data_IF_026958593852
#
_entry.id   IF_026958593852
#
_cell.length_a   1.000
_cell.length_b   1.000
_cell.length_c   1.000
_cell.angle_alpha   90.00
_cell.angle_beta   90.00
_cell.angle_gamma   90.00
#
_symmetry.space_group_name_H-M   'P 1'
#
loop_
_entity.id
_entity.type
_entity.pdbx_description
1 polymer ?
#
# COMPACT_ATOMS: atom_id res chain seq x y z
N UNK A 1 6.12 -24.01 34.50
CA UNK A 1 5.69 -24.86 33.81
C UNK A 1 5.88 -24.37 32.30
N UNK A 2 7.09 -23.28 32.02
CA UNK A 2 7.60 -22.72 30.88
C UNK A 2 8.57 -23.72 30.26
N UNK A 3 9.10 -24.42 30.77
CA UNK A 3 10.72 -24.98 30.27
C UNK A 3 10.20 -26.45 29.31
N UNK A 4 8.95 -27.13 29.63
CA UNK A 4 8.17 -28.26 28.63
C UNK A 4 7.93 -27.41 27.16
N UNK A 5 7.70 -26.24 27.24
CA UNK A 5 6.92 -25.82 25.77
C UNK A 5 8.75 -25.13 25.60
N UNK A 6 9.16 -24.62 25.98
CA UNK A 6 10.91 -24.66 24.81
C UNK A 6 11.30 -25.91 24.28
N UNK A 7 11.35 -26.83 25.06
CA UNK A 7 11.73 -28.30 24.54
C UNK A 7 10.93 -28.59 23.29
N UNK A 8 9.67 -27.74 22.88
CA UNK A 8 8.36 -28.35 21.64
C UNK A 8 8.93 -27.45 20.66
N UNK A 9 10.21 -26.49 21.00
CA UNK A 9 10.39 -26.03 19.52
C UNK A 9 11.52 -26.39 18.76
N UNK A 10 11.51 -26.99 17.67
CA UNK A 10 12.36 -26.95 16.27
C UNK A 10 13.46 -26.75 16.44
N UNK A 11 14.34 -27.02 16.18
CA UNK A 11 15.82 -26.33 16.06
C UNK A 11 16.20 -25.33 15.11
N UNK A 12 15.65 -25.39 14.03
CA UNK A 12 15.02 -24.37 13.25
C UNK A 12 14.25 -23.22 13.64
N UNK A 13 13.77 -23.21 14.88
CA UNK A 13 12.97 -21.63 15.55
C UNK A 13 13.79 -21.55 16.26
N UNK A 14 14.50 -21.91 17.52
CA UNK A 14 15.44 -21.64 18.05
C UNK A 14 16.77 -21.36 17.89
N UNK A 15 16.81 -21.58 16.37
CA UNK A 15 18.31 -20.35 15.58
C UNK A 15 17.84 -19.26 15.28
N UNK A 16 16.47 -19.51 14.52
CA UNK A 16 15.60 -17.83 14.52
C UNK A 16 15.73 -17.07 15.74
N UNK A 17 15.26 -17.91 16.84
CA UNK A 17 15.13 -16.54 18.19
C UNK A 17 16.17 -16.46 18.62
N UNK A 18 17.46 -17.08 18.41
CA UNK A 18 18.71 -16.58 18.90
C UNK A 18 19.17 -15.68 17.96
N UNK A 19 18.79 -15.37 16.46
CA UNK A 19 19.48 -14.29 16.18
C UNK A 19 18.24 -13.56 16.00
N UNK A 20 17.39 -12.68 16.87
CA UNK A 20 16.16 -11.97 17.27
C UNK A 20 16.95 -11.43 18.13
N UNK A 21 17.73 -12.05 19.06
CA UNK A 21 17.95 -11.55 20.18
C UNK A 21 19.33 -10.83 19.92
N UNK A 22 20.01 -11.45 18.90
CA UNK A 22 20.82 -10.13 18.05
C UNK A 22 20.76 -9.36 17.44
N UNK A 23 19.50 -8.87 17.66
CA UNK A 23 18.83 -7.43 17.21
C UNK A 23 18.78 -8.07 15.27
N UNK A 24 18.83 -9.09 14.67
CA UNK A 24 18.34 -8.99 13.76
C UNK A 24 17.47 -9.11 12.82
N UNK A 25 17.20 -8.29 11.26
CA UNK A 25 15.95 -8.32 11.18
C UNK A 25 15.21 -9.51 10.36
N UNK A 26 13.79 -9.89 9.89
CA UNK A 26 13.29 -11.00 9.37
C UNK A 26 13.76 -11.42 7.69
N UNK A 27 14.63 -10.29 7.15
CA UNK A 27 15.33 -10.11 5.60
C UNK A 27 16.34 -10.73 5.83
N UNK A 28 17.62 -9.88 7.12
CA UNK A 28 18.99 -10.06 7.28
C UNK A 28 18.64 -11.87 7.88
N UNK A 29 18.04 -12.01 8.53
CA UNK A 29 17.75 -13.47 8.97
C UNK A 29 17.56 -14.60 8.07
N UNK A 30 16.43 -14.60 7.22
CA UNK A 30 16.68 -15.23 5.29
C UNK A 30 17.68 -15.39 4.94
N UNK A 31 18.45 -14.43 4.75
CA UNK A 31 19.64 -14.20 3.86
C UNK A 31 20.61 -15.07 4.17
N UNK A 32 20.60 -15.22 5.54
CA UNK A 32 21.12 -16.11 6.26
C UNK A 32 20.96 -17.81 6.46
N UNK A 33 20.03 -18.12 6.55
CA UNK A 33 18.98 -19.40 5.75
C UNK A 33 19.14 -19.60 4.75
N UNK A 34 18.95 -18.90 4.01
CA UNK A 34 18.64 -19.03 2.48
C UNK A 34 17.07 -19.25 2.02
N UNK A 35 16.40 -18.70 2.82
CA UNK A 35 14.70 -18.84 2.91
C UNK A 35 13.90 -17.81 2.79
N UNK A 36 13.05 -17.32 2.24
CA UNK A 36 12.14 -16.17 2.23
C UNK A 36 12.00 -15.47 3.83
N UNK A 37 11.75 -14.13 3.79
CA UNK A 37 11.73 -13.23 4.65
C UNK A 37 10.10 -13.66 5.57
N UNK A 38 8.79 -14.49 4.63
CA UNK A 38 7.73 -14.01 5.46
C UNK A 38 8.16 -15.71 5.51
N UNK A 39 8.68 -16.03 5.16
CA UNK A 39 8.70 -18.09 5.76
C UNK A 39 9.55 -18.16 7.01
N UNK A 40 10.41 -16.86 7.39
CA UNK A 40 11.16 -16.40 8.97
C UNK A 40 9.90 -16.53 9.81
N UNK A 41 9.07 -15.22 9.36
CA UNK A 41 8.35 -14.69 10.48
C UNK A 41 7.51 -15.82 10.77
N UNK A 42 6.72 -16.08 9.72
CA UNK A 42 5.77 -17.60 10.25
C UNK A 42 6.72 -18.23 11.44
N UNK A 43 7.78 -18.84 11.16
CA UNK A 43 8.91 -19.71 12.37
C UNK A 43 8.24 -19.08 13.66
N UNK A 44 9.27 -17.63 13.45
CA UNK A 44 9.02 -16.79 14.54
C UNK A 44 7.56 -16.78 15.30
N UNK A 45 6.50 -16.97 14.54
CA UNK A 45 5.51 -16.84 14.98
C UNK A 45 4.76 -17.96 15.46
N UNK A 46 4.85 -18.77 14.78
CA UNK A 46 4.78 -20.40 15.42
C UNK A 46 5.31 -20.63 17.02
N UNK A 47 6.68 -19.92 16.87
CA UNK A 47 7.36 -20.16 18.01
C UNK A 47 6.87 -19.26 19.59
N UNK A 48 6.31 -18.27 18.62
CA UNK A 48 5.06 -17.34 19.69
C UNK A 48 4.55 -17.88 20.33
N UNK A 49 3.61 -18.47 19.72
CA UNK A 49 2.43 -19.55 19.76
C UNK A 49 2.61 -20.59 21.06
N UNK A 50 4.07 -21.39 20.93
CA UNK A 50 4.11 -22.61 21.39
C UNK A 50 4.65 -22.19 22.84
N UNK A 51 5.09 -20.88 23.25
CA UNK A 51 5.58 -20.93 23.94
C UNK A 51 4.52 -19.86 25.30
N UNK A 52 3.52 -19.34 24.23
CA UNK A 52 2.37 -18.65 24.66
C UNK A 52 2.70 -17.15 25.53
N UNK A 53 3.73 -16.47 24.42
CA UNK A 53 4.11 -14.99 24.50
C UNK A 53 3.86 -13.80 23.79
N UNK A 54 3.60 -13.06 23.87
CA UNK A 54 3.34 -11.74 23.12
C UNK A 54 4.45 -11.16 22.17
N UNK A 55 5.16 -11.15 22.41
CA UNK A 55 6.52 -10.54 21.72
C UNK A 55 7.89 -11.44 21.16
N UNK A 56 8.06 -11.79 19.85
CA UNK A 56 9.38 -12.23 19.29
C UNK A 56 10.09 -12.05 20.64
N UNK A 57 10.99 -11.10 20.93
CA UNK A 57 11.92 -10.90 21.89
C UNK A 57 11.95 -11.57 23.20
N UNK A 58 10.50 -11.44 23.79
CA UNK A 58 10.28 -11.86 24.44
C UNK A 58 10.32 -13.66 24.83
N UNK A 59 9.60 -14.12 23.16
CA UNK A 59 10.14 -15.50 22.88
C UNK A 59 11.30 -15.52 23.04
N UNK A 60 12.80 -14.95 22.59
CA UNK A 60 14.11 -15.00 22.26
C UNK A 60 14.90 -15.32 23.58
N UNK A 61 14.25 -14.23 24.65
CA UNK A 61 14.81 -14.12 25.80
C UNK A 61 14.08 -15.38 26.46
N UNK A 62 12.98 -15.89 26.67
CA UNK A 62 12.93 -17.33 27.50
C UNK A 62 13.82 -18.23 26.97
N UNK A 63 13.57 -18.04 25.63
CA UNK A 63 14.71 -19.32 24.95
C UNK A 63 15.96 -19.28 25.60
N UNK A 64 16.76 -17.88 25.86
CA UNK A 64 18.23 -17.80 26.72
C UNK A 64 18.20 -17.96 27.81
N UNK A 65 17.27 -17.45 28.40
CA UNK A 65 17.14 -18.15 29.90
C UNK A 65 17.52 -19.63 30.47
N UNK A 66 16.63 -20.62 29.40
CA UNK A 66 16.62 -21.93 29.18
C UNK A 66 17.42 -22.58 28.97
N UNK A 67 18.55 -22.23 27.98
CA UNK A 67 19.94 -22.07 27.02
C UNK A 67 20.94 -22.36 28.18
N UNK A 68 20.94 -20.99 28.99
CA UNK A 68 21.66 -20.49 30.10
C UNK A 68 21.46 -21.79 31.14
N UNK A 69 20.15 -21.82 31.69
CA UNK A 69 19.90 -22.34 33.02
C UNK A 69 20.40 -24.05 32.21
N UNK A 70 20.17 -24.70 31.05
CA UNK A 70 20.38 -26.01 30.74
C UNK A 70 22.11 -25.98 30.95
N UNK A 71 22.76 -24.77 30.14
CA UNK A 71 24.65 -25.05 30.37
C UNK A 71 24.80 -24.83 32.18
N UNK A 72 24.23 -23.97 32.58
CA UNK A 72 24.75 -24.21 34.24
C UNK A 72 24.88 -25.56 34.46
N UNK A 73 24.71 -26.46 34.32
CA UNK A 73 24.82 -27.97 34.98
C UNK A 73 25.85 -28.86 34.44
N UNK A 74 26.49 -28.26 33.72
CA UNK A 74 27.78 -29.28 33.12
C UNK A 74 28.90 -28.07 32.97
N UNK A 75 29.78 -28.43 34.17
CA UNK A 75 31.38 -27.76 33.84
C UNK A 75 31.68 -26.45 34.83
N UNK A 76 32.01 -26.79 36.06
CA UNK A 76 33.30 -26.78 36.66
C UNK A 76 33.57 -24.94 37.43
N UNK A 77 33.02 -24.49 38.57
CA UNK A 77 34.22 -23.50 39.44
C UNK A 77 34.94 -22.44 38.72
N UNK A 78 34.52 -21.35 38.71
CA UNK A 78 35.13 -20.28 38.96
C UNK A 78 34.92 -19.18 39.87
N UNK A 79 35.59 -19.24 41.19
CA UNK A 79 35.52 -18.04 42.23
C UNK A 79 35.45 -17.28 41.72
N UNK A 80 34.33 -16.49 42.57
CA UNK A 80 34.29 -14.84 42.24
C UNK A 80 35.24 -14.19 42.94
N UNK A 81 36.37 -13.19 42.43
CA UNK A 81 37.10 -12.29 42.33
C UNK A 81 36.22 -10.81 42.84
N UNK A 82 36.35 -10.48 44.12
CA UNK A 82 35.98 -9.32 44.22
C UNK A 82 36.38 -8.20 43.68
N UNK A 83 36.11 -7.31 43.62
CA UNK A 83 36.54 -5.78 42.80
C UNK A 83 35.64 -4.76 43.32
N UNK A 84 35.97 -4.16 43.90
CA UNK A 84 34.85 -2.93 44.64
C UNK A 84 34.54 -1.30 44.00
N UNK A 85 33.32 -1.10 43.64
CA UNK A 85 32.79 -0.25 43.28
C UNK A 85 32.09 1.09 44.23
N UNK A 86 32.93 2.49 44.42
CA UNK A 86 32.47 3.23 45.09
C UNK A 86 31.00 3.41 45.69
N UNK A 87 30.02 3.60 46.37
CA UNK A 87 28.80 4.18 47.10
C UNK A 87 28.75 5.27 46.30
N UNK A 88 27.56 5.71 45.40
CA UNK A 88 27.09 6.59 45.46
C UNK A 88 25.10 6.35 45.88
N UNK A 89 25.52 7.10 47.35
CA UNK A 89 24.22 7.67 48.36
C UNK A 89 23.11 7.84 47.57
N UNK A 90 22.15 6.55 47.41
CA UNK A 90 20.54 7.17 47.47
C UNK A 90 20.39 6.20 48.71
N UNK A 91 19.48 6.81 49.56
CA UNK A 91 18.51 6.36 50.60
C UNK A 91 17.71 5.33 50.30
N UNK A 92 17.41 4.10 50.36
CA UNK A 92 16.21 3.89 49.78
C UNK A 92 15.15 3.87 50.84
N UNK A 93 14.07 4.31 50.41
CA UNK A 93 13.03 4.45 51.48
C UNK A 93 11.98 2.60 51.45
N UNK A 94 12.26 2.39 52.60
CA UNK A 94 11.59 0.83 52.93
C UNK A 94 10.00 0.81 52.10
N UNK A 95 10.13 -0.39 51.27
CA UNK A 95 8.86 -0.35 50.28
C UNK A 95 8.56 -1.77 50.70
N UNK A 96 7.46 -2.22 51.72
CA UNK A 96 6.62 -3.19 51.70
C UNK A 96 5.57 -3.62 50.91
N UNK A 97 5.70 -5.22 50.31
CA UNK A 97 5.14 -5.42 49.37
C UNK A 97 3.72 -5.06 49.59
N UNK A 98 2.56 -4.84 49.02
CA UNK A 98 0.73 -5.02 48.88
C UNK A 98 0.51 -5.45 47.96
N UNK A 99 0.39 -6.14 47.66
CA UNK A 99 -0.42 -7.02 46.70
C UNK A 99 -1.78 -6.65 46.57
N UNK A 100 -1.51 -5.74 45.32
CA UNK A 100 -2.99 -4.90 44.98
C UNK A 100 -3.25 -6.40 43.77
N UNK A 101 -4.09 -6.94 43.59
CA UNK A 101 -4.78 -7.22 42.06
C UNK A 101 -5.25 -6.25 41.28
N UNK A 102 -4.35 -6.19 39.88
CA UNK A 102 -5.09 -5.26 39.36
C UNK A 102 -6.41 -5.81 38.19
N UNK A 103 -7.62 -5.85 38.41
CA UNK A 103 -8.06 -6.50 37.27
C UNK A 103 -7.85 -5.88 35.87
N UNK A 104 -7.99 -7.41 34.96
CA UNK A 104 -7.71 -6.67 33.71
C UNK A 104 -8.17 -5.66 33.11
N UNK A 105 -7.86 -4.82 32.67
CA UNK A 105 -8.21 -3.84 31.80
C UNK A 105 -8.79 -4.21 30.43
N UNK A 106 -10.36 -4.43 30.04
CA UNK A 106 -10.71 -4.85 29.14
C UNK A 106 -10.29 -3.24 27.82
N UNK A 107 -9.65 -2.99 27.43
CA UNK A 107 -9.21 -1.98 25.91
C UNK A 107 -10.57 -2.46 24.78
N UNK A 108 -11.94 -1.87 25.01
CA UNK A 108 -12.84 -1.90 24.05
C UNK A 108 -12.40 -1.99 22.37
N UNK A 109 -11.99 -2.90 21.92
CA UNK A 109 -12.06 -3.27 20.27
C UNK A 109 -12.22 -1.73 19.54
N UNK A 110 -11.28 -1.40 19.16
CA UNK A 110 -11.57 -0.11 18.78
C UNK A 110 -11.82 -0.62 17.02
N UNK A 111 -12.91 -0.87 16.67
CA UNK A 111 -13.31 -0.91 15.23
C UNK A 111 -12.36 -0.55 14.29
N UNK A 112 -11.16 -1.05 13.59
CA UNK A 112 -10.57 -1.21 12.36
C UNK A 112 -11.41 -0.98 11.31
N UNK A 113 -12.45 0.17 11.22
CA UNK A 113 -13.15 0.58 9.78
C UNK A 113 -12.00 0.39 8.81
N UNK A 114 -11.39 -0.31 8.55
CA UNK A 114 -11.33 -0.99 7.46
C UNK A 114 -11.94 -0.48 6.07
N UNK A 115 -11.14 0.22 5.40
CA UNK A 115 -12.23 0.91 3.86
C UNK A 115 -12.19 -0.42 3.20
N UNK A 116 -11.40 -1.42 2.69
CA UNK A 116 -11.54 -2.28 1.92
C UNK A 116 -11.99 -3.98 2.60
N UNK A 117 -12.13 -3.81 3.41
CA UNK A 117 -12.22 -5.30 4.51
C UNK A 117 -13.06 -6.03 3.39
N UNK A 118 -13.99 -5.50 2.96
CA UNK A 118 -15.01 -6.47 1.87
C UNK A 118 -14.19 -6.99 0.73
N UNK A 119 -13.42 -6.29 -0.10
CA UNK A 119 -12.31 -6.38 -1.03
C UNK A 119 -11.42 -7.73 -0.83
N UNK A 120 -11.28 -7.52 0.40
CA UNK A 120 -9.84 -8.58 0.61
C UNK A 120 -10.82 -10.26 1.39
N UNK A 121 -11.95 -10.28 1.81
CA UNK A 121 -13.23 -10.64 2.14
C UNK A 121 -13.21 -11.75 0.59
N UNK A 122 -13.16 -11.13 -0.22
CA UNK A 122 -13.70 -11.41 -1.70
C UNK A 122 -12.83 -12.32 -2.25
N UNK A 123 -11.46 -11.60 -2.81
CA UNK A 123 -10.48 -12.48 -3.08
C UNK A 123 -9.63 -13.40 -3.01
N UNK A 124 -9.90 -13.52 -1.41
CA UNK A 124 -9.47 -14.65 -0.30
C UNK A 124 -7.75 -14.85 0.14
N UNK A 125 -7.47 -13.44 0.55
CA UNK A 125 -6.18 -13.49 1.05
C UNK A 125 -6.07 -13.19 2.27
N UNK A 126 -7.29 -13.45 2.88
CA UNK A 126 -7.18 -13.21 4.45
C UNK A 126 -7.02 -14.67 4.88
N UNK A 127 -5.93 -15.07 5.60
CA UNK A 127 -5.87 -16.48 6.19
C UNK A 127 -6.53 -15.70 7.57
N UNK A 128 -6.88 -17.12 8.92
CA UNK A 128 -7.27 -17.09 9.33
C UNK A 128 -8.95 -17.07 10.07
N UNK A 129 -9.14 -17.62 10.36
CA UNK A 129 -8.69 -18.93 11.36
C UNK A 129 -10.05 -19.38 11.83
N UNK A 130 -10.95 -20.62 11.76
CA UNK A 130 -11.86 -21.39 12.09
C UNK A 130 -12.09 -22.66 12.01
N UNK A 131 -12.59 -23.64 12.60
CA UNK A 131 -12.36 -24.90 13.44
C UNK A 131 -12.58 -26.11 12.28
N UNK A 132 -11.43 -27.12 12.49
CA UNK A 132 -12.02 -28.44 12.13
C UNK A 132 -12.43 -29.06 10.53
N UNK A 133 -12.13 -29.30 9.44
CA UNK A 133 -12.85 -29.80 8.62
C UNK A 133 -11.48 -30.39 7.89
N UNK A 134 -11.65 -31.86 8.01
CA UNK A 134 -10.69 -32.78 7.27
C UNK A 134 -10.56 -32.96 5.57
N UNK A 135 -10.14 -31.88 5.36
CA UNK A 135 -9.86 -32.02 3.46
C UNK A 135 -8.57 -32.42 3.42
N UNK A 136 -8.27 -33.79 3.82
CA UNK A 136 -7.06 -34.32 3.17
C UNK A 136 -6.98 -33.95 1.76
N UNK A 137 -6.05 -33.32 1.35
CA UNK A 137 -6.00 -32.69 0.10
C UNK A 137 -4.98 -34.00 -0.47
N UNK A 138 -5.42 -34.87 -1.26
CA UNK A 138 -4.56 -36.32 -1.68
C UNK A 138 -4.12 -36.64 -3.11
N UNK A 139 -3.99 -34.63 -3.74
CA UNK A 139 -3.47 -35.18 -4.86
C UNK A 139 -2.75 -34.22 -4.88
N UNK A 140 -1.87 -35.18 -5.97
CA UNK A 140 -0.07 -34.93 -5.93
C UNK A 140 0.22 -33.08 -6.68
N UNK A 141 0.93 -32.41 -6.49
CA UNK A 141 1.02 -31.69 -6.42
C UNK A 141 0.93 -31.09 -8.61
N UNK A 142 1.70 -32.14 -9.31
CA UNK A 142 0.99 -32.35 -10.89
C UNK A 142 -0.17 -31.60 -11.05
N UNK A 143 -0.80 -32.67 -10.34
CA UNK A 143 -2.32 -32.64 -10.31
C UNK A 143 -3.29 -31.31 -10.38
N UNK A 144 -3.47 -30.91 -9.11
CA UNK A 144 -3.80 -29.48 -8.97
C UNK A 144 -3.42 -28.28 -10.18
N UNK A 145 -1.67 -28.08 -10.66
CA UNK A 145 -1.56 -27.40 -11.40
C UNK A 145 -2.51 -27.92 -12.84
N UNK A 146 -2.63 -28.69 -13.51
CA UNK A 146 -3.56 -29.33 -14.38
C UNK A 146 -4.72 -28.98 -14.52
N UNK A 147 -5.76 -29.19 -12.91
CA UNK A 147 -6.81 -28.98 -13.01
C UNK A 147 -7.14 -27.26 -12.34
N UNK A 148 -6.12 -26.74 -12.11
CA UNK A 148 -6.45 -25.17 -12.22
C UNK A 148 -5.73 -24.33 -13.50
N UNK A 149 -5.20 -24.86 -14.56
CA UNK A 149 -4.95 -24.62 -15.43
C UNK A 149 -6.41 -24.39 -16.67
N UNK A 150 -6.63 -25.87 -16.07
CA UNK A 150 -8.28 -26.12 -17.15
C UNK A 150 -9.36 -25.69 -16.37
N UNK A 151 -9.41 -25.34 -14.97
CA UNK A 151 -10.36 -24.89 -15.02
C UNK A 151 -10.07 -23.09 -14.79
N UNK A 152 -9.02 -22.34 -15.33
CA UNK A 152 -8.64 -20.74 -15.50
C UNK A 152 -9.07 -21.23 -17.67
N UNK A 153 -8.67 -22.32 -18.23
CA UNK A 153 -9.41 -22.14 -19.38
C UNK A 153 -10.68 -21.84 -19.68
N UNK A 154 -11.56 -22.67 -18.58
CA UNK A 154 -12.97 -22.90 -18.83
C UNK A 154 -13.60 -21.39 -18.85
N UNK A 155 -12.58 -20.81 -17.63
CA UNK A 155 -13.36 -19.75 -16.97
C UNK A 155 -13.24 -18.55 -17.99
N UNK A 156 -11.92 -18.57 -19.03
CA UNK A 156 -11.62 -17.93 -19.62
C UNK A 156 -12.71 -17.74 -21.67
N UNK A 157 -12.69 -18.85 -21.69
CA UNK A 157 -14.05 -19.39 -22.81
C UNK A 157 -15.04 -18.96 -22.14
N UNK A 158 -15.65 -19.29 -21.24
CA UNK A 158 -17.07 -18.94 -21.38
C UNK A 158 -17.16 -17.53 -20.79
N UNK A 159 -16.18 -16.92 -20.50
CA UNK A 159 -16.27 -15.60 -20.42
C UNK A 159 -16.12 -14.49 -21.90
N UNK A 160 -15.19 -15.18 -22.37
CA UNK A 160 -15.28 -14.74 -24.12
C UNK A 160 -16.92 -15.29 -24.52
N UNK A 161 -17.71 -16.59 -24.49
CA UNK A 161 -18.78 -16.29 -24.58
C UNK A 161 -19.97 -15.41 -24.13
N UNK A 162 -19.99 -14.82 -23.12
CA UNK A 162 -20.76 -14.12 -22.09
C UNK A 162 -20.57 -12.56 -22.66
N UNK A 163 -19.45 -12.11 -23.39
CA UNK A 163 -18.79 -11.12 -24.15
C UNK A 163 -19.59 -11.08 -25.39
N UNK A 164 -19.29 -12.15 -26.32
CA UNK A 164 -20.17 -12.01 -27.38
C UNK A 164 -21.95 -12.22 -27.04
N UNK A 165 -22.01 -12.58 -26.69
CA UNK A 165 -23.72 -13.06 -26.44
C UNK A 165 -24.36 -11.43 -26.11
N UNK A 166 -23.25 -10.28 -24.84
CA UNK A 166 -24.13 -9.65 -24.29
C UNK A 166 -23.77 -8.52 -26.03
N UNK A 167 -22.81 -8.40 -26.67
CA UNK A 167 -22.84 -7.61 -27.77
C UNK A 167 -24.07 -7.93 -29.02
N UNK A 168 -24.44 -9.39 -29.11
CA UNK A 168 -25.21 -9.76 -29.52
C UNK A 168 -26.17 -9.24 -29.51
N UNK A 169 -27.13 -9.29 -28.40
CA UNK A 169 -28.00 -8.77 -27.75
C UNK A 169 -27.77 -7.48 -27.84
N UNK A 170 -27.21 -6.61 -27.51
CA UNK A 170 -27.55 -5.19 -27.37
C UNK A 170 -27.47 -4.39 -28.55
N UNK A 171 -26.97 -5.62 -30.02
CA UNK A 171 -26.85 -5.18 -31.17
C UNK A 171 -28.43 -5.17 -31.60
N UNK A 172 -28.98 -6.66 -31.49
CA UNK A 172 -30.39 -6.49 -31.59
C UNK A 172 -31.13 -6.06 -31.25
N UNK A 173 -31.21 -5.23 -29.71
CA UNK A 173 -31.83 -4.73 -28.82
C UNK A 173 -31.82 -2.86 -29.50
N UNK A 174 -30.46 -2.66 -30.44
CA UNK A 174 -30.83 -1.82 -30.99
C UNK A 174 -31.26 -1.50 -32.18
N UNK A 175 -30.92 -2.52 -33.45
CA UNK A 175 -31.79 -3.04 -34.68
C UNK A 175 -33.15 -3.11 -34.50
N UNK A 176 -34.03 -3.21 -33.19
CA UNK A 176 -35.48 -3.40 -32.91
C UNK A 176 -35.67 -2.02 -32.79
N UNK A 177 -35.32 -1.18 -31.68
CA UNK A 177 -35.63 -0.24 -31.62
C UNK A 177 -35.60 0.94 -32.65
N UNK A 178 -34.57 1.28 -33.28
CA UNK A 178 -34.63 1.89 -34.82
C UNK A 178 -35.63 1.24 -35.98
N UNK A 179 -36.51 0.18 -35.63
CA UNK A 179 -37.46 -0.45 -36.40
C UNK A 179 -39.18 0.45 -35.77
N UNK A 180 -38.63 0.37 -34.57
CA UNK A 180 -39.84 0.81 -33.81
C UNK A 180 -40.16 2.50 -33.64
N UNK A 181 -39.42 3.12 -34.05
CA UNK A 181 -39.85 4.52 -34.50
C UNK A 181 -40.80 4.97 -35.36
N UNK A 182 -41.79 5.77 -35.06
CA UNK A 182 -42.85 5.73 -35.58
C UNK A 182 -42.50 7.19 -36.91
N UNK A 183 -42.99 6.55 -38.39
CA UNK A 183 -42.04 7.34 -39.74
C UNK A 183 -43.42 8.29 -39.75
N UNK A 184 -42.96 9.44 -39.78
CA UNK A 184 -43.72 10.69 -39.97
C UNK A 184 -42.61 11.59 -40.46
N UNK A 185 -43.43 11.66 -41.96
CA UNK A 185 -43.33 13.03 -42.39
C UNK A 185 -41.88 13.32 -43.92
N UNK A 186 -42.73 12.84 -45.37
CA UNK A 186 -41.99 13.66 -46.09
C UNK A 186 -42.00 15.23 -46.00
N UNK A 187 -40.51 15.32 -45.69
CA UNK A 187 -39.83 16.55 -45.64
C UNK A 187 -38.52 16.47 -46.30
N UNK A 188 -38.29 17.13 -47.50
CA UNK A 188 -37.59 17.23 -48.29
C UNK A 188 -36.50 17.84 -47.48
N UNK A 189 -35.45 17.54 -46.86
CA UNK A 189 -34.28 17.89 -46.47
C UNK A 189 -32.86 16.85 -46.27
N UNK A 190 -32.52 17.49 -47.59
CA UNK A 190 -30.81 17.31 -47.70
C UNK A 190 -30.11 16.73 -46.67
N UNK A 191 -29.33 15.19 -46.32
CA UNK A 191 -28.77 14.16 -45.86
C UNK A 191 -28.01 15.40 -44.49
N UNK A 192 -28.76 15.48 -43.74
CA UNK A 192 -27.87 16.19 -42.33
C UNK A 192 -27.70 15.99 -41.25
N UNK A 193 -27.40 14.28 -41.19
CA UNK A 193 -27.60 13.62 -40.04
C UNK A 193 -26.22 13.23 -39.64
N UNK A 194 -24.90 13.39 -40.58
CA UNK A 194 -23.64 13.27 -40.40
C UNK A 194 -22.92 14.37 -40.24
N UNK A 195 -23.74 15.63 -40.15
CA UNK A 195 -22.77 17.08 -39.63
C UNK A 195 -23.47 17.05 -38.47
N UNK A 196 -24.61 16.53 -37.90
CA UNK A 196 -24.98 17.35 -36.54
C UNK A 196 -24.18 16.17 -35.60
N UNK A 197 -23.81 14.96 -36.00
CA UNK A 197 -23.64 14.27 -34.92
C UNK A 197 -22.22 14.73 -34.85
N UNK A 198 -21.44 15.03 -35.68
CA UNK A 198 -19.94 15.88 -35.32
C UNK A 198 -19.84 17.09 -34.57
N UNK A 199 -21.05 17.28 -34.89
CA UNK A 199 -21.18 18.62 -33.55
C UNK A 199 -21.60 18.50 -32.28
N UNK A 200 -22.80 17.18 -32.37
CA UNK A 200 -22.67 16.79 -30.95
C UNK A 200 -21.08 16.03 -30.26
N UNK A 201 -20.26 15.73 -30.90
CA UNK A 201 -19.23 14.67 -30.33
C UNK A 201 -17.80 16.26 -29.90
N UNK A 202 -17.72 17.45 -31.10
CA UNK A 202 -17.32 18.05 -30.70
C UNK A 202 -17.96 19.19 -29.22
N UNK A 203 -19.12 19.37 -29.06
CA UNK A 203 -19.87 19.38 -27.90
C UNK A 203 -19.05 19.21 -26.50
N UNK A 204 -19.19 17.42 -26.86
CA UNK A 204 -19.45 17.04 -25.80
C UNK A 204 -17.45 16.84 -25.39
N UNK A 205 -16.73 16.93 -26.63
CA UNK A 205 -15.03 17.52 -26.06
C UNK A 205 -14.93 18.49 -25.72
N UNK A 206 -15.60 19.68 -26.10
CA UNK A 206 -15.88 21.02 -25.57
C UNK A 206 -15.75 20.81 -23.95
N UNK A 207 -16.50 19.78 -23.28
CA UNK A 207 -17.72 20.18 -22.43
C UNK A 207 -16.21 19.61 -21.51
N UNK A 208 -15.81 17.95 -22.13
CA UNK A 208 -15.21 17.30 -21.33
C UNK A 208 -13.72 18.10 -20.53
N UNK A 209 -12.88 18.87 -21.54
CA UNK A 209 -11.59 19.48 -21.86
C UNK A 209 -11.92 20.78 -20.48
N UNK A 210 -12.95 21.65 -20.70
CA UNK A 210 -13.22 22.62 -19.46
C UNK A 210 -13.35 21.88 -18.45
N UNK A 211 -13.81 20.44 -17.99
CA UNK A 211 -14.02 20.61 -17.15
C UNK A 211 -12.33 19.80 -16.47
N UNK A 212 -11.65 19.14 -17.53
CA UNK A 212 -10.47 18.42 -17.26
C UNK A 212 -9.18 19.37 -16.93
N UNK A 213 -9.66 20.76 -17.87
CA UNK A 213 -8.82 22.21 -17.27
C UNK A 213 -8.80 22.80 -15.95
N UNK A 214 -9.84 22.92 -15.51
CA UNK A 214 -10.44 23.25 -14.32
C UNK A 214 -10.22 22.01 -13.42
N UNK A 215 -10.19 21.21 -12.84
CA UNK A 215 -9.66 19.61 -12.43
C UNK A 215 -7.99 19.63 -12.48
N UNK A 216 -7.42 19.60 -13.28
CA UNK A 216 -5.96 20.01 -13.64
C UNK A 216 -5.40 21.32 -12.40
N UNK A 217 -5.63 22.66 -12.82
CA UNK A 217 -5.47 23.68 -12.02
C UNK A 217 -5.82 23.71 -10.86
N UNK A 218 -6.86 22.84 -10.46
CA UNK A 218 -7.57 22.61 -8.93
C UNK A 218 -6.44 21.77 -8.18
N UNK A 219 -6.02 20.09 -8.91
CA UNK A 219 -4.62 20.02 -8.13
C UNK A 219 -3.63 20.40 -8.15
N UNK A 220 -2.89 21.33 -9.31
CA UNK A 220 -1.85 22.15 -9.36
C UNK A 220 -2.19 23.18 -8.35
N UNK A 221 -3.01 23.54 -7.81
CA UNK A 221 -3.58 24.37 -6.70
C UNK A 221 -2.98 23.78 -5.45
N UNK A 222 -3.94 22.60 -5.26
CA UNK A 222 -3.69 21.53 -4.28
C UNK A 222 -2.01 21.53 -3.92
N UNK A 223 -1.51 21.01 -4.70
CA UNK A 223 -0.13 20.42 -4.83
C UNK A 223 0.86 22.31 -3.90
N UNK A 224 0.43 23.52 -4.32
CA UNK A 224 1.22 24.42 -3.79
C UNK A 224 0.90 24.50 -2.47
N UNK A 225 -0.32 24.47 -2.10
CA UNK A 225 -0.66 24.87 -0.86
C UNK A 225 -0.31 23.65 0.04
N UNK A 226 -0.31 22.47 -0.16
CA UNK A 226 0.19 20.96 0.84
C UNK A 226 1.67 21.82 1.00
N UNK A 227 2.66 22.08 -0.25
CA UNK A 227 3.81 22.26 0.01
C UNK A 227 3.93 23.45 1.02
N UNK A 228 3.37 24.83 1.09
CA UNK A 228 3.28 25.45 1.76
C UNK A 228 2.84 25.50 3.20
N UNK A 229 2.50 24.58 3.45
CA UNK A 229 1.84 23.81 4.82
C UNK A 229 2.91 22.91 5.30
N UNK A 230 3.18 21.71 4.84
CA UNK A 230 5.01 21.55 5.44
C UNK A 230 5.84 22.91 5.60
N UNK A 231 6.24 23.73 4.91
CA UNK A 231 6.99 24.80 5.17
C UNK A 231 6.57 25.55 6.35
N UNK A 232 4.90 26.16 6.63
CA UNK A 232 4.52 26.73 7.35
C UNK A 232 4.64 25.93 8.98
N UNK A 233 4.33 24.41 9.00
CA UNK A 233 4.59 23.61 9.94
C UNK A 233 5.90 23.98 10.46
N UNK A 234 6.96 23.37 10.00
CA UNK A 234 8.83 23.66 10.45
C UNK A 234 8.42 25.15 10.49
N UNK A 235 8.52 25.98 10.16
CA UNK A 235 8.78 27.04 10.71
C UNK A 235 8.04 27.57 11.72
N UNK A 236 6.58 27.63 12.20
CA UNK A 236 5.62 27.46 13.09
C UNK A 236 6.40 27.17 14.27
N UNK A 237 7.20 25.95 14.21
CA UNK A 237 7.71 24.78 14.98
C UNK A 237 9.20 25.77 15.83
N UNK A 238 9.79 26.00 15.23
CA UNK A 238 10.83 26.85 15.43
C UNK A 238 10.13 27.96 15.89
N UNK A 239 9.38 28.70 15.26
CA UNK A 239 9.34 30.05 15.95
C UNK A 239 8.60 30.12 17.29
N UNK A 240 7.85 28.75 18.08
CA UNK A 240 7.32 28.68 18.71
C UNK A 240 7.74 27.86 19.99
N UNK A 241 9.37 27.82 19.62
CA UNK A 241 10.73 26.61 20.76
C UNK A 241 9.96 25.24 20.66
N UNK A 242 9.78 24.43 20.06
CA UNK A 242 8.91 23.33 19.91
C UNK A 242 9.87 22.67 20.16
N UNK A 243 10.03 21.24 20.54
CA UNK A 243 11.02 20.29 20.08
C UNK A 243 10.65 19.42 19.00
N UNK A 244 11.62 18.94 18.10
CA UNK A 244 11.58 18.33 16.64
C UNK A 244 10.87 17.09 16.57
N UNK A 245 10.60 16.66 17.97
CA UNK A 245 10.07 15.76 18.00
C UNK A 245 8.30 16.01 17.51
N UNK A 246 7.79 17.04 17.99
CA UNK A 246 6.10 17.67 18.26
C UNK A 246 6.00 17.83 17.24
N UNK A 247 4.89 17.05 16.53
CA UNK A 247 3.93 17.12 15.02
C UNK A 247 4.15 16.67 14.01
N UNK A 248 5.53 15.54 14.22
CA UNK A 248 6.65 15.22 13.13
C UNK A 248 5.27 13.92 12.46
N UNK A 249 4.19 13.50 13.25
CA UNK A 249 3.52 12.73 12.72
C UNK A 249 2.58 12.67 11.50
N UNK A 250 2.39 14.92 12.08
CA UNK A 250 1.34 15.15 11.34
C UNK A 250 2.32 15.91 10.00
N UNK A 251 3.32 16.70 10.12
CA UNK A 251 4.63 16.68 8.95
C UNK A 251 4.65 15.37 8.28
N UNK A 252 4.36 13.70 8.65
CA UNK A 252 4.64 12.64 7.55
C UNK A 252 3.16 12.92 6.85
N UNK A 253 2.43 13.20 7.65
CA UNK A 253 1.15 12.70 6.90
C UNK A 253 0.47 13.83 5.45
N UNK A 254 1.37 15.34 5.94
CA UNK A 254 1.03 16.29 5.15
C UNK A 254 1.82 16.14 4.12
N UNK A 255 3.62 15.37 4.54
CA UNK A 255 4.72 15.44 3.25
C UNK A 255 3.70 13.87 2.61
N UNK A 256 3.41 13.00 2.77
CA UNK A 256 2.78 11.83 2.12
C UNK A 256 1.23 12.46 0.99
N UNK A 257 0.82 12.94 1.81
CA UNK A 257 -0.29 13.98 0.84
C UNK A 257 -0.06 14.67 -0.39
N UNK A 258 1.02 15.62 -0.33
CA UNK A 258 1.87 16.47 -1.02
C UNK A 258 2.54 15.43 -2.30
N UNK A 259 3.07 14.14 -1.87
CA UNK A 259 3.25 12.96 -2.72
C UNK A 259 2.00 12.62 -3.59
N UNK A 260 1.27 12.30 -3.19
CA UNK A 260 -0.37 12.20 -3.51
C UNK A 260 -0.57 12.81 -4.49
N UNK A 261 -0.80 14.22 -4.01
CA UNK A 261 -0.79 15.38 -5.37
C UNK A 261 -0.14 15.23 -6.30
N UNK A 262 1.22 15.45 -6.24
CA UNK A 262 2.41 15.25 -7.15
C UNK A 262 1.77 13.69 -8.35
N UNK A 263 1.81 13.08 -7.66
CA UNK A 263 1.69 11.29 -8.88
C UNK A 263 0.02 11.78 -9.27
N UNK A 264 -0.69 12.52 -8.73
CA UNK A 264 -2.04 13.08 -9.52
C UNK A 264 -1.87 13.66 -10.21
N UNK A 265 -0.65 14.46 -10.11
CA UNK A 265 -0.62 15.73 -11.66
C UNK A 265 0.09 15.10 -12.61
N UNK A 266 0.80 13.88 -12.48
CA UNK A 266 1.48 13.18 -13.25
C UNK A 266 0.49 12.07 -14.24
N UNK A 267 -0.58 11.93 -13.36
CA UNK A 267 -1.82 11.10 -14.16
C UNK A 267 -2.35 11.88 -15.01
N UNK A 268 -2.56 13.10 -14.82
CA UNK A 268 -3.28 14.47 -15.26
C UNK A 268 -2.45 14.47 -16.93
N UNK A 269 -1.08 14.89 -16.84
CA UNK A 269 -0.11 14.76 -17.74
C UNK A 269 -0.28 13.39 -18.89
N UNK A 270 -0.24 12.50 -17.64
CA UNK A 270 -0.39 10.81 -18.80
C UNK A 270 -2.28 11.06 -19.77
N UNK A 271 -3.16 11.09 -19.02
CA UNK A 271 -4.53 11.26 -19.38
C UNK A 271 -4.47 12.12 -20.70
N UNK A 272 -4.18 13.52 -20.88
CA UNK A 272 -4.06 14.17 -21.67
C UNK A 272 -3.59 13.88 -22.70
N UNK A 273 -1.92 12.70 -22.51
CA UNK A 273 -1.93 12.30 -23.65
C UNK A 273 -3.01 10.92 -24.35
N UNK A 274 -2.92 10.44 -23.35
CA UNK A 274 -4.42 9.45 -24.17
C UNK A 274 -5.56 9.86 -24.65
N UNK A 275 -6.11 11.32 -24.36
CA UNK A 275 -7.36 11.51 -24.90
C UNK A 275 -6.96 12.53 -25.81
N UNK A 276 -5.78 12.79 -26.63
CA UNK A 276 -5.12 12.77 -27.72
C UNK A 276 -5.87 12.21 -28.89
N UNK A 277 -5.19 10.43 -28.15
CA UNK A 277 -5.37 9.29 -29.09
C UNK A 277 -7.09 8.95 -29.60
N UNK A 278 -7.72 9.66 -28.46
CA UNK A 278 -9.30 9.35 -28.40
C UNK A 278 -9.85 10.08 -28.96
N UNK A 279 -9.64 11.28 -29.84
CA UNK A 279 -10.02 12.29 -30.66
C UNK A 279 -10.06 11.88 -32.42
N UNK A 280 -8.83 10.90 -32.51
CA UNK A 280 -9.25 9.75 -33.45
C UNK A 280 -9.88 8.99 -33.89
N UNK A 281 -10.27 8.20 -32.65
CA UNK A 281 -11.23 7.56 -32.34
C UNK A 281 -12.87 7.79 -32.41
N UNK A 282 -13.12 8.99 -32.19
CA UNK A 282 -14.24 9.82 -31.97
C UNK A 282 -14.70 10.65 -33.49
N UNK A 283 -13.16 10.42 -34.79
CA UNK A 283 -13.93 11.18 -35.67
C UNK A 283 -13.14 12.81 -36.09
N UNK A 284 -12.55 13.42 -34.59
CA UNK A 284 -12.09 14.71 -34.63
C UNK A 284 -10.65 15.06 -35.19
N UNK A 285 -10.02 13.84 -35.01
CA UNK A 285 -8.70 14.26 -35.67
C UNK A 285 -7.57 14.40 -36.28
N UNK A 286 -8.89 15.05 -37.94
CA UNK A 286 -8.19 15.52 -38.56
C UNK A 286 -8.88 17.05 -38.89
N UNK A 287 -9.67 17.58 -37.94
CA UNK A 287 -10.37 19.21 -38.08
C UNK A 287 -10.28 19.92 -36.65
N UNK A 288 -10.18 19.37 -35.17
CA UNK A 288 -10.27 19.74 -34.08
C UNK A 288 -9.03 19.47 -33.43
N UNK A 289 -7.78 20.75 -33.38
CA UNK A 289 -6.90 20.29 -32.57
C UNK A 289 -6.89 20.93 -31.24
N UNK A 290 -7.08 20.37 -29.92
CA UNK A 290 -6.55 20.78 -28.88
C UNK A 290 -5.35 21.03 -28.46
N UNK A 291 -5.01 22.92 -28.54
CA UNK A 291 -3.46 23.17 -28.04
C UNK A 291 -2.58 22.62 -28.55
N UNK A 292 -1.95 21.76 -29.69
CA UNK A 292 -1.19 21.01 -29.89
C UNK A 292 -0.85 21.41 -31.49
N UNK A 293 -1.50 22.23 -32.28
CA UNK A 293 -1.17 22.96 -33.34
C UNK A 293 -1.21 24.39 -33.45
N UNK A 294 -0.88 25.20 -32.32
CA UNK A 294 -0.48 26.62 -31.85
C UNK A 294 1.04 26.43 -32.18
N UNK A 295 2.01 26.89 -33.19
CA UNK A 295 3.65 26.91 -32.90
C UNK A 295 3.57 27.39 -31.41
N UNK A 296 4.48 26.51 -30.62
CA UNK A 296 4.83 27.00 -29.23
C UNK A 296 5.35 28.66 -29.51
N UNK A 297 4.61 29.29 -28.79
CA UNK A 297 5.32 30.82 -28.66
C UNK A 297 6.95 30.72 -28.65
N UNK A 298 7.41 31.20 -29.03
CA UNK A 298 9.22 31.19 -29.38
C UNK A 298 9.47 31.21 -27.88
N UNK A 299 10.46 30.36 -26.95
CA UNK A 299 11.02 29.97 -25.77
C UNK A 299 11.79 31.68 -25.51
N UNK A 300 10.68 32.11 -24.75
CA UNK A 300 11.37 33.73 -24.34
C UNK A 300 12.37 33.55 -23.33
N UNK A 301 11.91 32.24 -22.41
CA UNK A 301 13.12 31.43 -21.84
C UNK A 301 14.10 30.35 -21.77
N UNK A 302 14.22 30.34 -23.29
CA UNK A 302 15.55 29.54 -23.73
C UNK A 302 16.92 30.73 -23.06
N UNK A 303 17.53 29.97 -21.98
CA UNK A 303 18.40 30.61 -21.63
C UNK A 303 19.41 30.96 -22.52
N UNK A 304 19.48 32.94 -22.80
CA UNK A 304 20.56 33.66 -23.67
C UNK A 304 21.34 33.02 -22.71
N UNK A 305 22.83 32.27 -23.69
CA UNK A 305 24.37 32.09 -23.05
C UNK A 305 24.84 33.75 -23.09
N UNK A 306 23.97 34.20 -21.71
CA UNK A 306 24.52 35.68 -21.24
C UNK A 306 24.64 35.82 -19.79
N UNK A 307 26.01 35.48 -19.32
CA UNK A 307 26.99 35.27 -18.52
C UNK A 307 26.56 34.22 -16.92
N UNK A 308 27.94 33.81 -16.66
CA UNK A 308 27.17 32.79 -15.73
C UNK A 308 27.28 33.74 -14.43
N UNK A 309 25.92 33.64 -13.82
CA UNK A 309 25.72 34.26 -12.31
C UNK A 309 26.55 33.70 -11.46
N UNK A 310 27.05 33.64 -10.94
CA UNK A 310 27.88 33.48 -9.77
C UNK A 310 27.20 33.17 -8.40
N UNK A 311 26.11 32.24 -8.23
CA UNK A 311 25.45 31.83 -7.07
C UNK A 311 26.75 32.24 -5.84
N UNK A 312 26.71 33.44 -5.54
CA UNK A 312 27.87 33.28 -3.78
C UNK A 312 26.91 32.33 -3.29
N UNK A 313 27.00 31.50 -2.40
CA UNK A 313 26.63 30.74 -0.99
C UNK A 313 26.90 31.67 0.00
N UNK A 314 26.12 32.28 0.67
CA UNK A 314 26.22 32.78 1.68
C UNK A 314 26.01 31.54 2.80
N UNK A 315 27.62 31.68 3.68
CA UNK A 315 27.76 30.84 4.81
C UNK A 315 27.24 30.90 5.91
#
# INVERSE_FOLDING_TARGET
>A
MTAGRIEQLTEAQRACLRLVLTHHNSKEIAAIFGVSPSAIDKRIERAIQILGVGTRFEAARRLQEHEQGVTGDTVLVREPTEVEEPALTYERLPSEPFDVPNPPSNTPDRAQIEPWGLVRRFFGISGESGSTGVARNRFSVGDRIIRLLALMGLIAVTSMALVNMAMTMTSLLRSNRDRGAPVHGTATTVPTGRTTMLKQRRDATDKVTIDFLKAEAAVDHAAMLAASCVSTLLQQRVAANLPVGTGVAALQMVSQASLDIINARQRFVEAHRALVDVRAEIGLGQFYGYGDTAECPPNEGALRAETPVRLAAVA
#
